data_IF_892572234432
#
_entry.id   IF_892572234432
#
_cell.length_a   1.000
_cell.length_b   1.000
_cell.length_c   1.000
_cell.angle_alpha   90.00
_cell.angle_beta   90.00
_cell.angle_gamma   90.00
#
_symmetry.space_group_name_H-M   'P 1'
#
loop_
_entity.id
_entity.type
_entity.pdbx_description
1 polymer ?
#
# COMPACT_ATOMS: atom_id res chain seq x y z
N UNK A 1 -13.65 -5.34 7.85
CA UNK A 1 -14.12 -6.28 6.41
C UNK A 1 -13.15 -6.01 5.32
N UNK A 2 -12.45 -6.49 5.38
CA UNK A 2 -11.40 -6.98 3.96
C UNK A 2 -11.71 -6.59 2.46
N UNK A 3 -11.46 -6.15 1.81
CA UNK A 3 -12.06 -6.41 0.11
C UNK A 3 -11.51 -7.21 -0.70
N UNK A 4 -11.69 -8.16 -0.45
CA UNK A 4 -11.00 -9.71 -1.25
C UNK A 4 -11.17 -9.31 -3.11
N UNK A 5 -12.17 -8.40 -3.15
CA UNK A 5 -12.14 -8.25 -4.58
C UNK A 5 -10.73 -7.16 -4.97
N UNK A 6 -10.20 -6.54 -4.13
CA UNK A 6 -8.80 -6.12 -4.74
C UNK A 6 -7.76 -6.46 -4.48
N UNK A 7 -7.63 -8.01 -4.11
CA UNK A 7 -6.67 -8.88 -4.36
C UNK A 7 -6.55 -9.66 -5.68
N UNK A 8 -7.42 -9.68 -6.48
CA UNK A 8 -8.04 -10.33 -7.84
C UNK A 8 -7.05 -9.66 -8.49
N UNK A 9 -6.66 -8.21 -9.03
CA UNK A 9 -5.22 -7.83 -9.32
C UNK A 9 -3.96 -8.64 -9.29
N UNK A 10 -3.69 -9.19 -8.24
CA UNK A 10 -2.71 -10.41 -8.40
C UNK A 10 -2.99 -11.71 -9.45
N UNK A 11 -4.03 -12.39 -9.47
CA UNK A 11 -4.53 -13.34 -10.43
C UNK A 11 -4.56 -12.27 -12.06
N UNK A 12 -4.59 -11.05 -12.28
CA UNK A 12 -4.49 -10.50 -13.83
C UNK A 12 -3.41 -10.81 -14.68
N UNK A 13 -2.10 -11.50 -14.26
CA UNK A 13 -1.43 -11.10 -15.10
C UNK A 13 -1.05 -13.06 -14.94
N UNK A 14 -0.65 -13.41 -15.97
CA UNK A 14 0.12 -14.65 -16.16
C UNK A 14 1.78 -14.92 -16.29
N UNK A 15 2.38 -15.01 -14.90
CA UNK A 15 3.51 -14.47 -14.56
C UNK A 15 5.01 -15.40 -15.37
N UNK A 16 4.32 -16.04 -15.91
CA UNK A 16 5.16 -16.85 -16.86
C UNK A 16 5.44 -16.32 -18.19
N UNK A 17 5.13 -14.90 -18.53
CA UNK A 17 4.73 -13.85 -19.74
C UNK A 17 6.14 -12.79 -19.60
N UNK A 18 6.33 -12.89 -18.03
CA UNK A 18 7.57 -11.89 -17.57
C UNK A 18 9.08 -12.41 -17.53
N UNK A 19 9.93 -11.53 -17.67
CA UNK A 19 11.38 -12.17 -17.65
C UNK A 19 11.80 -12.13 -16.47
N UNK A 20 10.74 -12.02 -15.53
CA UNK A 20 11.13 -11.76 -13.78
C UNK A 20 10.22 -10.83 -12.66
N UNK A 21 10.15 -11.45 -11.68
CA UNK A 21 8.77 -10.69 -11.01
C UNK A 21 9.67 -10.60 -9.67
N UNK A 22 8.94 -9.06 -9.04
CA UNK A 22 9.40 -8.49 -7.80
C UNK A 22 7.91 -8.89 -6.83
N UNK A 23 8.37 -9.59 -5.72
CA UNK A 23 7.32 -9.85 -4.78
C UNK A 23 7.45 -8.97 -3.69
N UNK A 24 6.39 -7.83 -3.30
CA UNK A 24 6.50 -7.19 -1.82
C UNK A 24 4.84 -7.90 -1.45
N UNK A 25 5.08 -8.65 -0.27
CA UNK A 25 3.85 -9.14 0.15
C UNK A 25 3.52 -8.42 1.80
N UNK A 26 3.96 -7.80 2.55
CA UNK A 26 3.96 -6.93 3.46
C UNK A 26 2.48 -6.10 3.40
N UNK A 27 2.09 -5.78 2.21
CA UNK A 27 0.90 -4.84 2.32
C UNK A 27 -0.64 -6.21 1.80
N UNK A 28 -0.15 -7.06 1.66
CA UNK A 28 -1.20 -8.25 1.64
C UNK A 28 -2.01 -8.62 3.19
N UNK A 29 -2.59 -8.39 3.29
CA UNK A 29 -3.11 -9.07 4.68
C UNK A 29 -3.59 -10.08 4.67
N UNK A 30 -3.94 -10.68 4.15
CA UNK A 30 -4.85 -12.30 4.21
C UNK A 30 -3.79 -13.37 3.66
N UNK A 31 -3.28 -13.92 4.64
CA UNK A 31 -2.81 -15.09 5.24
C UNK A 31 -2.99 -16.02 3.37
N UNK A 32 -4.12 -16.38 3.03
CA UNK A 32 -4.43 -17.19 2.17
C UNK A 32 -4.37 -16.67 0.74
N UNK A 33 -4.06 -15.38 0.34
CA UNK A 33 -4.27 -14.45 -0.72
C UNK A 33 -2.65 -14.49 -0.97
N UNK A 34 -1.72 -14.58 0.16
CA UNK A 34 -0.21 -14.28 0.15
C UNK A 34 0.28 -15.10 -0.47
N UNK A 35 -0.34 -17.11 0.28
CA UNK A 35 0.14 -18.19 -0.24
C UNK A 35 -0.35 -18.42 -1.92
N UNK A 36 -1.50 -17.74 -2.15
CA UNK A 36 -1.74 -17.94 -3.00
C UNK A 36 -0.81 -17.34 -4.52
N UNK A 37 -0.73 -15.87 -3.89
CA UNK A 37 0.47 -15.40 -5.13
C UNK A 37 2.01 -16.11 -4.66
N UNK A 38 2.48 -16.50 -4.20
CA UNK A 38 3.40 -17.07 -3.55
C UNK A 38 3.41 -18.44 -4.37
N UNK A 39 2.28 -19.11 -4.29
CA UNK A 39 2.22 -20.73 -5.38
C UNK A 39 2.37 -20.11 -6.73
N UNK A 40 1.23 -18.91 -6.95
CA UNK A 40 1.37 -18.26 -8.27
C UNK A 40 2.75 -17.98 -9.11
N UNK A 41 3.57 -17.78 -8.05
CA UNK A 41 5.04 -17.21 -8.37
C UNK A 41 6.06 -18.29 -8.90
N UNK A 42 5.72 -19.60 -7.80
CA UNK A 42 6.46 -20.75 -8.03
C UNK A 42 6.33 -21.27 -8.93
N UNK A 43 5.15 -21.13 -9.44
CA UNK A 43 4.44 -22.46 -11.09
C UNK A 43 4.53 -21.99 -12.09
N UNK A 44 4.91 -20.13 -12.03
CA UNK A 44 5.46 -19.62 -13.47
C UNK A 44 6.71 -19.78 -14.05
N UNK A 45 7.83 -20.05 -13.33
CA UNK A 45 9.35 -21.02 -13.65
C UNK A 45 10.05 -20.08 -14.04
N UNK A 46 9.53 -18.25 -13.70
CA UNK A 46 10.63 -17.11 -14.40
C UNK A 46 11.31 -16.60 -12.63
N UNK A 47 12.28 -15.95 -12.61
CA UNK A 47 12.92 -15.80 -11.81
C UNK A 47 11.97 -14.44 -10.91
N UNK A 48 12.23 -14.91 -9.22
CA UNK A 48 11.58 -14.04 -8.75
C UNK A 48 12.37 -13.51 -7.63
N UNK A 49 12.30 -12.50 -7.13
CA UNK A 49 12.79 -11.48 -6.11
C UNK A 49 12.04 -10.88 -4.68
N UNK A 50 11.74 -12.16 -3.63
CA UNK A 50 11.08 -11.59 -2.69
C UNK A 50 11.58 -10.47 -2.05
N UNK A 51 11.22 -9.08 -1.98
CA UNK A 51 11.49 -8.42 -1.03
C UNK A 51 10.56 -8.14 0.19
N UNK A 52 11.36 -7.42 1.48
CA UNK A 52 10.38 -7.54 2.96
C UNK A 52 10.03 -8.84 3.62
N UNK A 53 9.99 -9.90 2.74
CA UNK A 53 10.11 -11.52 3.17
C UNK A 53 10.80 -12.13 2.64
N UNK A 54 11.65 -13.37 3.35
CA UNK A 54 12.58 -14.48 3.22
C UNK A 54 11.33 -15.51 2.58
N UNK A 55 11.21 -16.31 1.69
CA UNK A 55 10.64 -16.81 1.02
C UNK A 55 11.24 -18.14 0.62
N UNK A 56 11.40 -19.49 0.67
CA UNK A 56 11.93 -20.20 -0.01
C UNK A 56 11.96 -20.55 -1.06
N UNK A 57 12.89 -20.99 -1.51
CA UNK A 57 13.02 -21.40 -3.29
C UNK A 57 12.98 -19.81 -3.93
N UNK A 58 12.76 -17.99 -2.96
CA UNK A 58 12.59 -16.89 -4.22
C UNK A 58 13.89 -16.33 -3.97
N UNK A 59 14.31 -15.64 -4.83
CA UNK A 59 15.64 -14.52 -4.14
C UNK A 59 15.24 -13.59 -3.81
N UNK A 60 15.74 -13.36 -2.11
CA UNK A 60 16.15 -11.95 -1.51
C UNK A 60 16.81 -10.91 -1.73
N UNK A 61 15.82 -9.46 -1.68
CA UNK A 61 16.59 -8.37 -1.90
C UNK A 61 16.07 -7.67 -0.14
N UNK A 62 16.84 -7.15 0.58
CA UNK A 62 16.06 -6.02 1.73
C UNK A 62 17.06 -6.23 2.73
N UNK A 63 17.04 -5.53 3.60
CA UNK A 63 17.67 -5.51 5.02
C UNK A 63 17.99 -6.03 6.00
N UNK A 64 19.15 -6.52 6.54
CA UNK A 64 19.36 -7.37 7.63
C UNK A 64 18.89 -6.69 9.07
N UNK A 65 17.53 -7.10 9.27
CA UNK A 65 16.86 -6.66 10.35
C UNK A 65 17.27 -7.35 11.46
N UNK A 66 17.77 -8.10 11.60
CA UNK A 66 18.59 -8.83 12.91
C UNK A 66 19.84 -7.82 13.26
N UNK A 67 20.82 -7.42 12.23
CA UNK A 67 21.88 -6.32 12.31
C UNK A 67 21.37 -5.25 12.32
N UNK A 68 21.01 -5.30 11.99
CA UNK A 68 20.05 -3.47 12.00
C UNK A 68 19.29 -3.22 13.12
N UNK A 69 18.30 -3.83 14.15
CA UNK A 69 17.87 -3.86 15.39
C UNK A 69 19.20 -4.19 16.49
N UNK A 70 20.14 -4.78 16.35
CA UNK A 70 20.78 -5.34 17.32
C UNK A 70 22.07 -4.03 17.51
N UNK A 71 22.20 -3.38 16.39
CA UNK A 71 22.90 -1.98 16.53
C UNK A 71 22.58 -1.03 17.16
N UNK A 72 20.83 -1.05 17.40
CA UNK A 72 20.45 -0.14 18.02
C UNK A 72 21.04 -0.48 19.41
N UNK A 73 20.24 -1.87 19.44
CA UNK A 73 20.08 -1.96 21.18
C UNK A 73 21.30 -1.98 21.94
N UNK A 74 22.69 -2.46 21.07
CA UNK A 74 24.18 -2.19 21.37
C UNK A 74 24.26 -0.64 21.67
N UNK A 75 24.16 0.08 21.05
CA UNK A 75 24.33 1.61 21.08
C UNK A 75 23.39 2.10 22.36
N UNK A 76 22.20 1.78 22.82
CA UNK A 76 21.97 1.93 23.87
C UNK A 76 22.39 1.16 25.26
N UNK A 77 22.61 0.00 25.25
CA UNK A 77 23.45 -0.55 26.28
C UNK A 77 24.45 -0.32 26.66
N UNK A 78 25.42 -0.20 24.91
CA UNK A 78 27.18 0.37 25.53
C UNK A 78 27.28 1.32 25.96
N UNK A 79 26.67 2.24 24.83
CA UNK A 79 26.99 3.89 25.24
C UNK A 79 26.05 4.44 26.09
N UNK A 80 25.12 4.10 26.35
CA UNK A 80 24.27 5.20 27.11
C UNK A 80 24.03 4.34 28.47
N UNK A 81 24.32 2.89 28.56
CA UNK A 81 24.47 2.24 30.17
C UNK A 81 22.83 1.86 30.38
N UNK A 82 21.71 1.59 29.10
CA UNK A 82 20.33 1.33 29.56
C UNK A 82 20.47 -0.02 29.83
N UNK A 83 19.51 -0.83 30.70
CA UNK A 83 19.23 -1.99 31.18
C UNK A 83 18.05 -2.24 31.03
N UNK A 84 16.75 -1.50 31.23
CA UNK A 84 15.62 -1.80 31.57
C UNK A 84 14.93 -0.80 29.96
N UNK A 85 13.88 -1.98 29.21
CA UNK A 85 13.78 -1.72 28.00
C UNK A 85 11.94 -1.96 27.84
N UNK A 86 11.51 -0.71 27.88
CA UNK A 86 9.95 -1.41 27.00
C UNK A 86 10.15 -1.12 24.97
N UNK A 87 9.15 -2.24 24.74
CA UNK A 87 9.55 -2.25 23.09
C UNK A 87 7.64 -2.00 22.76
N UNK A 88 7.79 -0.74 21.35
CA UNK A 88 6.39 -0.67 21.05
C UNK A 88 6.76 -0.73 19.18
N UNK A 89 5.80 -1.93 19.01
CA UNK A 89 6.64 -2.95 17.86
C UNK A 89 5.33 -3.04 16.67
N UNK A 90 5.60 -3.22 15.91
CA UNK A 90 4.90 -3.48 14.43
C UNK A 90 3.91 -5.01 14.87
N UNK A 91 3.17 -5.16 13.83
CA UNK A 91 2.56 -6.03 13.93
C UNK A 91 2.83 -7.45 13.99
N UNK A 92 2.38 -8.34 14.74
CA UNK A 92 3.15 -9.75 15.57
C UNK A 92 3.94 -10.73 14.07
N UNK A 93 2.55 -10.94 13.06
CA UNK A 93 3.02 -11.63 12.00
C UNK A 93 3.66 -11.20 11.02
N UNK A 94 4.28 -9.71 11.01
CA UNK A 94 5.19 -9.15 10.23
C UNK A 94 6.50 -9.43 10.09
N UNK A 95 6.69 -10.53 8.79
CA UNK A 95 8.15 -10.55 8.79
C UNK A 95 9.33 -9.83 9.27
N UNK A 96 9.27 -8.70 8.98
CA UNK A 96 10.55 -7.54 9.70
C UNK A 96 10.39 -7.70 10.84
N UNK A 97 8.96 -7.47 11.55
CA UNK A 97 9.21 -7.21 13.07
C UNK A 97 9.20 -8.84 13.65
N UNK A 98 9.01 -9.75 13.53
CA UNK A 98 9.60 -10.84 13.91
C UNK A 98 11.17 -11.19 14.14
N UNK A 99 11.86 -10.45 13.00
CA UNK A 99 13.25 -10.36 12.84
C UNK A 99 13.83 -9.50 13.78
N UNK A 100 13.03 -8.09 14.24
CA UNK A 100 13.59 -7.01 14.71
C UNK A 100 13.37 -7.77 16.05
N UNK A 101 12.11 -7.95 16.66
CA UNK A 101 11.76 -8.68 17.94
C UNK A 101 12.88 -9.91 18.21
N UNK A 102 13.29 -10.53 17.80
CA UNK A 102 14.23 -11.59 17.83
C UNK A 102 15.48 -11.01 17.95
N UNK A 103 15.68 -10.16 17.23
CA UNK A 103 17.49 -9.91 17.49
C UNK A 103 17.91 -9.03 19.08
N UNK A 104 16.03 -8.44 19.02
CA UNK A 104 16.15 -7.92 20.26
C UNK A 104 16.55 -8.65 21.40
N UNK A 105 15.35 -9.75 21.69
CA UNK A 105 15.97 -10.82 22.39
C UNK A 105 16.84 -11.90 22.66
N UNK A 106 17.04 -12.08 21.85
CA UNK A 106 18.89 -12.28 21.33
C UNK A 106 19.78 -11.75 21.82
N UNK A 107 20.01 -10.82 21.58
CA UNK A 107 20.56 -9.37 22.10
C UNK A 107 20.61 -9.55 24.07
N UNK A 108 19.24 -9.64 24.61
CA UNK A 108 19.05 -9.38 25.65
C UNK A 108 19.83 -10.68 26.31
N UNK A 109 19.18 -11.80 25.75
CA UNK A 109 20.08 -12.82 26.57
C UNK A 109 21.14 -12.83 26.79
N UNK A 110 21.93 -12.63 25.61
CA UNK A 110 23.55 -12.66 25.27
C UNK A 110 24.08 -12.01 26.67
N UNK A 111 23.39 -10.83 26.81
CA UNK A 111 23.55 -9.92 27.80
C UNK A 111 23.52 -9.88 29.35
N UNK A 112 22.63 -10.89 29.44
CA UNK A 112 22.12 -11.48 30.66
C UNK A 112 20.88 -10.40 31.12
N UNK A 113 20.60 -9.25 29.81
CA UNK A 113 19.51 -8.58 30.36
C UNK A 113 17.97 -8.88 30.80
N UNK A 114 17.57 -8.40 31.63
CA UNK A 114 16.32 -8.61 32.16
C UNK A 114 15.17 -8.46 31.57
N UNK A 115 14.15 -9.15 30.60
CA UNK A 115 12.90 -8.50 30.21
C UNK A 115 11.66 -10.02 30.41
N UNK A 116 10.62 -9.45 29.79
CA UNK A 116 9.26 -10.06 29.76
C UNK A 116 8.65 -9.75 28.73
N UNK A 117 7.70 -10.72 28.39
CA UNK A 117 6.87 -10.64 27.48
C UNK A 117 5.63 -9.30 27.64
N UNK A 118 5.78 -8.75 28.30
CA UNK A 118 4.75 -7.43 29.17
C UNK A 118 5.41 -6.06 28.97
N UNK A 119 6.90 -6.39 28.63
CA UNK A 119 7.56 -4.96 28.02
C UNK A 119 7.40 -4.61 26.75
N UNK A 120 6.69 -5.54 26.09
CA UNK A 120 6.41 -5.74 24.30
C UNK A 120 4.59 -5.09 24.44
N UNK A 121 4.83 -4.52 23.03
CA UNK A 121 3.62 -3.95 22.99
C UNK A 121 3.60 -4.03 21.14
N UNK A 122 2.52 -5.11 20.90
CA UNK A 122 2.64 -5.02 19.14
C UNK A 122 1.66 -4.87 18.95
N UNK A 123 0.85 -4.21 17.54
CA UNK A 123 -0.07 -3.85 16.48
C UNK A 123 0.05 -2.95 15.69
N UNK A 124 0.79 -1.98 15.12
CA UNK A 124 0.95 -1.59 14.36
C UNK A 124 2.05 -0.65 13.91
N UNK A 125 2.76 0.02 12.50
CA UNK A 125 3.27 0.19 11.87
C UNK A 125 3.00 2.11 12.07
N UNK A 126 1.73 2.40 12.82
CA UNK A 126 1.18 3.62 12.67
C UNK A 126 1.35 4.59 13.91
N UNK A 127 1.12 5.56 13.50
CA UNK A 127 1.59 6.62 15.09
C UNK A 127 0.71 6.29 16.55
N UNK A 128 -0.29 5.83 15.96
CA UNK A 128 -1.16 5.30 16.80
C UNK A 128 -1.08 4.19 17.78
N UNK A 129 0.15 3.62 17.20
CA UNK A 129 0.46 2.36 17.90
C UNK A 129 1.64 2.59 19.17
N UNK A 130 2.21 3.98 18.94
CA UNK A 130 3.00 4.46 19.59
C UNK A 130 2.52 5.02 20.99
N UNK A 131 1.07 5.82 20.91
CA UNK A 131 0.50 6.25 21.66
C UNK A 131 0.28 5.30 22.63
N UNK A 132 -0.80 4.49 21.85
CA UNK A 132 -1.68 2.96 22.83
C UNK A 132 -0.26 2.30 23.26
N UNK A 133 0.53 2.40 22.45
CA UNK A 133 1.52 1.17 23.74
C UNK A 133 2.51 1.88 24.40
N UNK A 134 2.60 3.42 24.32
CA UNK A 134 2.79 3.84 25.61
C UNK A 134 2.37 3.82 27.10
N UNK A 135 0.59 4.01 26.48
CA UNK A 135 0.09 4.44 27.65
C UNK A 135 -0.31 3.12 28.35
N UNK A 136 -0.25 1.90 27.60
CA UNK A 136 -0.66 0.81 27.96
C UNK A 136 0.76 0.14 28.68
N UNK A 137 1.99 0.12 27.97
CA UNK A 137 2.98 -0.05 29.08
C UNK A 137 3.10 0.66 30.57
N UNK A 138 2.90 2.04 30.01
CA UNK A 138 2.83 3.06 31.62
C UNK A 138 1.69 2.34 32.30
N UNK A 139 0.27 1.70 32.35
CA UNK A 139 -0.23 1.63 33.12
C UNK A 139 0.45 -0.09 33.76
N UNK A 140 0.72 -1.31 33.42
CA UNK A 140 1.50 -2.07 33.64
C UNK A 140 2.40 -2.04 34.58
N UNK A 141 3.29 -1.40 34.46
CA UNK A 141 4.30 -0.77 34.90
C UNK A 141 4.25 0.37 36.19
N UNK A 142 4.94 -0.50 37.00
CA UNK A 142 5.27 0.72 38.40
C UNK A 142 6.64 1.55 38.38
N UNK A 143 7.21 1.05 37.31
CA UNK A 143 8.55 2.02 36.73
C UNK A 143 8.78 2.22 35.62
N UNK A 144 9.39 3.30 34.97
CA UNK A 144 9.75 3.51 33.87
C UNK A 144 11.15 3.01 33.21
N UNK A 145 10.89 2.84 31.86
CA UNK A 145 12.29 1.89 31.21
C UNK A 145 13.21 3.19 31.36
N UNK A 146 14.75 2.45 30.76
CA UNK A 146 15.97 3.57 30.61
C UNK A 146 15.88 4.06 29.06
N UNK A 147 15.00 2.99 28.31
CA UNK A 147 14.67 3.41 26.80
C UNK A 147 13.62 2.60 26.33
N UNK A 148 13.30 3.35 25.54
CA UNK A 148 11.58 2.58 24.74
C UNK A 148 12.62 2.75 23.24
N UNK A 149 12.50 1.38 22.74
CA UNK A 149 12.65 0.64 21.25
C UNK A 149 11.36 0.86 20.44
N UNK A 150 11.31 1.17 19.68
CA UNK A 150 10.12 1.31 18.51
C UNK A 150 10.24 0.40 17.35
N UNK A 151 9.03 -0.32 17.17
CA UNK A 151 9.55 -0.59 15.17
C UNK A 151 9.88 -0.17 14.08
N UNK A 152 9.22 1.37 14.19
CA UNK A 152 9.95 2.57 13.33
C UNK A 152 9.66 3.83 14.15
N UNK A 153 9.70 4.68 12.89
CA UNK A 153 10.05 6.10 13.16
C UNK A 153 8.78 6.81 13.49
N UNK A 154 7.40 6.13 13.02
CA UNK A 154 6.35 6.68 12.95
C UNK A 154 5.63 6.45 14.46
N UNK A 155 5.81 5.12 15.26
CA UNK A 155 6.09 5.10 16.50
C UNK A 155 6.56 5.22 17.35
N UNK A 156 7.46 5.78 17.09
CA UNK A 156 8.48 6.59 18.26
C UNK A 156 8.05 8.10 18.13
N UNK A 157 7.42 8.91 17.17
CA UNK A 157 7.12 9.90 17.31
C UNK A 157 6.14 9.61 18.35
N UNK A 158 4.61 8.90 18.03
CA UNK A 158 3.53 8.84 18.91
C UNK A 158 3.71 8.26 20.30
N UNK A 159 5.26 7.26 20.47
CA UNK A 159 5.67 7.52 21.90
C UNK A 159 5.77 8.93 22.64
N UNK A 160 6.66 9.36 22.00
CA UNK A 160 7.10 10.91 22.15
C UNK A 160 5.83 11.36 22.32
N UNK A 161 5.18 11.97 21.67
CA UNK A 161 3.73 12.99 21.85
C UNK A 161 2.97 12.48 23.21
N UNK A 162 2.78 11.01 23.09
CA UNK A 162 2.08 10.87 24.50
C UNK A 162 2.81 11.07 25.63
N UNK A 163 4.36 10.27 26.17
CA UNK A 163 5.02 10.98 26.93
C UNK A 163 5.24 12.52 27.01
N UNK A 164 5.14 13.16 26.36
CA UNK A 164 5.23 14.50 26.35
C UNK A 164 3.63 14.94 27.05
N UNK A 165 2.52 14.41 26.75
CA UNK A 165 0.96 14.62 27.33
C UNK A 165 1.25 14.32 28.85
N UNK A 166 2.19 13.70 29.32
CA UNK A 166 2.30 13.45 30.72
C UNK A 166 3.63 13.83 31.00
N UNK A 167 4.14 14.91 30.91
CA UNK A 167 5.05 15.53 31.62
C UNK A 167 6.06 14.93 31.18
N UNK A 168 6.49 13.93 30.53
CA UNK A 168 7.97 13.50 30.49
C UNK A 168 8.56 14.08 29.08
N UNK A 169 10.31 13.90 29.64
CA UNK A 169 11.10 14.65 29.10
C UNK A 169 12.10 13.77 28.52
N UNK A 170 12.35 13.56 26.84
CA UNK A 170 12.75 12.73 26.21
C UNK A 170 14.40 13.21 26.13
N UNK A 171 15.54 13.16 26.34
CA UNK A 171 16.12 12.13 26.61
C UNK A 171 16.01 12.17 28.60
N UNK A 172 15.52 13.01 28.89
CA UNK A 172 16.21 13.39 30.17
C UNK A 172 15.92 12.28 31.22
N UNK A 173 14.04 11.86 30.76
CA UNK A 173 13.59 10.54 31.69
C UNK A 173 13.73 9.41 31.10
N UNK A 174 13.80 9.01 29.66
CA UNK A 174 14.12 8.05 29.01
C UNK A 174 14.78 8.40 27.69
N UNK A 175 15.38 7.10 26.70
CA UNK A 175 15.57 7.41 25.36
C UNK A 175 14.40 6.77 25.22
N UNK A 176 14.24 7.53 23.53
CA UNK A 176 13.41 6.79 22.90
C UNK A 176 14.27 6.47 20.94
N UNK A 177 13.91 5.39 20.20
CA UNK A 177 14.28 5.32 19.14
C UNK A 177 13.30 4.38 18.66
N UNK A 178 12.98 4.97 17.26
CA UNK A 178 12.66 4.48 15.89
C UNK A 178 13.19 3.43 14.97
N UNK A 179 12.73 3.13 13.81
CA UNK A 179 13.64 2.48 12.50
C UNK A 179 12.97 3.19 11.22
N UNK A 180 13.75 2.88 10.31
CA UNK A 180 13.50 3.33 8.56
C UNK A 180 13.65 4.51 8.18
N UNK A 181 14.64 5.80 9.31
CA UNK A 181 14.92 6.99 8.67
C UNK A 181 14.25 7.91 8.01
N UNK A 182 12.71 7.50 8.20
CA UNK A 182 11.60 8.87 7.73
C UNK A 182 12.03 10.48 8.23
N UNK A 183 12.16 11.27 6.79
CA UNK A 183 12.09 12.29 6.79
C UNK A 183 11.74 12.99 8.31
N UNK A 184 10.41 12.68 8.71
CA UNK A 184 10.11 13.23 10.38
C UNK A 184 11.10 13.10 11.30
N UNK A 185 11.49 11.80 11.21
CA UNK A 185 12.53 11.28 12.33
C UNK A 185 14.24 12.40 12.44
N UNK A 186 14.30 13.15 11.23
CA UNK A 186 15.45 13.90 11.73
C UNK A 186 14.76 15.45 12.06
N UNK A 187 13.17 15.37 11.72
CA UNK A 187 12.87 17.18 11.70
C UNK A 187 11.50 17.56 12.92
N UNK A 188 11.41 15.85 14.11
CA UNK A 188 10.73 15.92 15.35
C UNK A 188 11.94 16.90 16.04
N UNK A 189 11.21 16.95 17.70
CA UNK A 189 11.73 17.67 18.57
C UNK A 189 11.44 16.80 19.60
N UNK A 190 12.40 16.18 20.58
CA UNK A 190 13.40 15.79 20.41
C UNK A 190 13.37 15.33 18.64
N UNK A 191 14.92 14.90 18.23
CA UNK A 191 15.15 14.52 16.82
C UNK A 191 15.33 13.09 17.23
N UNK A 192 14.20 12.23 16.59
CA UNK A 192 14.33 10.78 16.92
C UNK A 192 15.79 9.76 16.23
N UNK A 193 16.57 9.14 16.90
CA UNK A 193 17.49 8.31 16.70
C UNK A 193 17.11 6.90 16.44
N UNK A 194 17.28 6.30 14.93
CA UNK A 194 16.95 5.63 13.90
C UNK A 194 17.81 4.58 13.34
N UNK A 195 17.61 3.61 12.85
CA UNK A 195 18.28 2.68 11.87
C UNK A 195 17.58 3.65 10.27
N UNK A 196 18.82 4.03 9.44
CA UNK A 196 19.03 4.42 8.08
C UNK A 196 19.39 3.46 7.11
N UNK A 197 18.28 3.28 6.31
CA UNK A 197 18.31 2.77 5.03
C UNK A 197 18.12 3.48 3.62
N UNK A 198 18.77 2.91 2.81
CA UNK A 198 18.18 3.65 1.24
C UNK A 198 17.03 3.19 0.65
N UNK A 199 16.47 3.25 0.46
CA UNK A 199 15.42 2.40 -0.18
C UNK A 199 15.30 2.28 -1.83
N UNK A 200 15.76 3.23 -2.12
CA UNK A 200 16.23 3.16 -3.61
C UNK A 200 17.92 2.02 -3.91
N UNK A 201 17.69 1.40 -3.11
CA UNK A 201 19.11 0.66 -3.32
C UNK A 201 18.63 -0.58 -3.35
N UNK A 202 17.38 -0.91 -2.55
CA UNK A 202 16.58 -1.93 -2.81
C UNK A 202 16.33 -2.29 -4.24
N UNK A 203 15.87 -1.13 -4.75
CA UNK A 203 15.10 -1.55 -6.07
C UNK A 203 16.26 -1.74 -7.10
N UNK A 204 17.96 -0.78 -6.53
CA UNK A 204 18.63 -1.14 -7.79
C UNK A 204 19.44 -2.63 -7.51
N UNK A 205 19.76 -2.87 -6.19
CA UNK A 205 20.00 -4.42 -6.10
C UNK A 205 19.49 -5.23 -6.97
N UNK A 206 17.57 -5.39 -6.67
CA UNK A 206 16.52 -6.52 -7.81
C UNK A 206 17.41 -6.17 -9.10
N UNK A 207 17.07 -5.00 -9.38
CA UNK A 207 17.33 -4.21 -10.95
C UNK A 207 19.27 -5.45 -11.27
N UNK A 208 19.77 -5.02 -10.69
CA UNK A 208 21.25 -5.77 -10.82
C UNK A 208 21.05 -7.39 -10.30
N UNK A 209 20.55 -7.75 -9.55
CA UNK A 209 20.14 -9.09 -9.71
C UNK A 209 19.66 -9.94 -10.52
N UNK A 210 18.52 -9.46 -11.63
CA UNK A 210 17.96 -9.60 -12.55
C UNK A 210 19.03 -9.76 -13.17
N UNK A 211 19.62 -8.86 -13.86
CA UNK A 211 20.27 -8.58 -15.12
C UNK A 211 21.72 -9.83 -14.81
N UNK A 212 22.46 -10.31 -13.88
CA UNK A 212 23.28 -11.11 -13.06
C UNK A 212 22.20 -12.45 -13.67
N UNK A 213 21.51 -12.79 -13.13
CA UNK A 213 20.56 -14.20 -13.50
C UNK A 213 20.33 -14.38 -15.18
N UNK A 214 19.54 -13.55 -16.00
CA UNK A 214 19.59 -13.55 -17.03
C UNK A 214 20.80 -13.45 -18.38
N UNK A 215 21.76 -13.21 -17.46
CA UNK A 215 23.60 -13.60 -18.22
C UNK A 215 24.06 -15.21 -17.47
N UNK A 216 23.17 -15.59 -16.97
CA UNK A 216 23.70 -17.07 -16.31
C UNK A 216 24.44 -16.88 -15.23
N UNK A 217 25.32 -15.56 -14.61
CA UNK A 217 25.90 -16.30 -13.77
C UNK A 217 26.04 -16.45 -12.48
N UNK A 218 26.37 -16.56 -11.65
CA UNK A 218 26.00 -17.61 -10.21
C UNK A 218 25.81 -16.63 -9.25
N UNK A 219 24.43 -16.60 -8.42
CA UNK A 219 24.13 -15.72 -7.76
C UNK A 219 23.57 -16.25 -6.31
N UNK A 220 24.23 -15.50 -5.26
CA UNK A 220 23.54 -15.35 -3.64
C UNK A 220 22.02 -15.67 -3.63
N UNK A 221 21.52 -16.49 -3.05
CA UNK A 221 19.84 -16.27 -2.47
C UNK A 221 19.46 -14.80 -1.90
N UNK A 222 20.79 -14.51 -0.76
CA UNK A 222 20.37 -13.45 -0.17
C UNK A 222 20.97 -12.38 -0.04
N UNK A 223 20.23 -11.00 -0.52
CA UNK A 223 21.20 -9.83 -1.24
C UNK A 223 20.37 -9.04 0.50
N UNK A 224 21.48 -8.43 1.11
CA UNK A 224 21.58 -7.42 2.09
C UNK A 224 21.57 -5.77 1.75
N UNK A 225 20.83 -5.52 1.52
CA UNK A 225 21.45 -3.66 1.32
C UNK A 225 21.87 -2.96 2.79
N UNK A 226 22.75 -2.23 2.43
CA UNK A 226 23.29 -1.32 3.81
C UNK A 226 22.58 -1.03 5.00
N UNK A 227 22.73 -1.01 6.45
CA UNK A 227 22.06 -0.24 7.07
C UNK A 227 22.95 0.30 7.94
N UNK A 228 22.72 2.26 8.83
CA UNK A 228 23.24 2.56 9.48
C UNK A 228 22.73 2.78 10.64
N UNK A 229 23.48 3.50 11.48
CA UNK A 229 22.65 3.83 12.78
C UNK A 229 23.07 5.29 13.06
N UNK A 230 21.87 6.05 12.94
CA UNK A 230 21.68 7.56 13.06
C UNK A 230 21.43 7.93 14.49
N UNK A 231 21.72 8.52 15.54
CA UNK A 231 22.41 8.62 16.87
C UNK A 231 21.88 9.81 16.79
N UNK A 232 20.83 10.44 17.41
CA UNK A 232 20.47 11.76 17.62
C UNK A 232 19.87 12.41 19.17
N UNK A 233 19.18 13.32 19.37
CA UNK A 233 18.77 13.78 20.63
C UNK A 233 17.95 12.84 21.28
N UNK A 234 17.32 12.47 21.00
CA UNK A 234 16.23 10.81 21.49
C UNK A 234 16.85 10.22 22.45
N UNK A 235 18.15 9.45 21.99
CA UNK A 235 18.57 8.76 22.64
C UNK A 235 19.76 9.70 23.67
N UNK A 236 19.79 10.90 23.65
CA UNK A 236 21.06 12.08 24.34
C UNK A 236 22.52 12.03 23.28
N UNK A 237 22.19 11.92 22.12
CA UNK A 237 23.33 11.83 21.23
C UNK A 237 23.55 13.75 20.74
N UNK A 238 23.92 14.05 20.70
CA UNK A 238 24.49 15.09 19.38
C UNK A 238 24.86 14.96 18.17
N UNK A 239 23.74 14.91 16.95
CA UNK A 239 24.17 15.15 15.88
C UNK A 239 25.27 15.95 15.23
N UNK A 240 26.08 15.27 14.56
CA UNK A 240 27.69 15.97 13.87
C UNK A 240 26.80 16.54 12.92
N UNK A 241 25.63 16.50 11.96
CA UNK A 241 25.15 17.47 11.04
C UNK A 241 23.54 18.10 11.63
N UNK A 242 23.16 19.09 11.56
CA UNK A 242 21.84 19.77 11.86
C UNK A 242 21.31 19.31 10.10
N UNK A 243 20.19 18.45 10.21
CA UNK A 243 19.33 18.88 9.17
C UNK A 243 18.70 20.07 8.16
N UNK A 244 18.79 20.26 7.15
CA UNK A 244 18.47 21.42 6.78
C UNK A 244 17.07 21.89 6.40
N UNK A 245 16.67 22.31 7.91
CA UNK A 245 15.26 22.21 8.17
C UNK A 245 14.73 23.10 7.26
N UNK A 246 15.15 24.54 6.43
CA UNK A 246 14.45 25.47 5.31
C UNK A 246 14.22 25.06 3.96
N UNK A 247 14.64 23.94 3.24
CA UNK A 247 14.68 23.07 2.73
C UNK A 247 13.55 21.99 2.69
N UNK A 248 13.67 21.34 4.19
CA UNK A 248 12.30 20.36 4.41
C UNK A 248 10.97 21.11 4.72
N UNK A 249 10.99 22.36 5.46
CA UNK A 249 9.88 23.26 5.43
C UNK A 249 9.14 23.60 4.01
N UNK A 250 9.66 24.21 3.46
CA UNK A 250 9.70 24.62 1.60
C UNK A 250 8.70 23.33 1.11
N UNK A 251 9.55 21.99 1.46
CA UNK A 251 9.00 20.89 1.03
C UNK A 251 7.70 20.58 0.96
N UNK A 252 7.36 20.57 2.93
CA UNK A 252 6.02 20.19 3.40
C UNK A 252 5.44 21.87 3.23
N UNK A 253 5.51 22.59 2.72
CA UNK A 253 4.28 23.44 2.15
C UNK A 253 3.95 23.28 1.08
N UNK A 254 5.38 22.97 0.15
CA UNK A 254 4.82 22.79 -0.98
C UNK A 254 3.83 21.50 -1.74
N UNK A 255 3.99 20.46 -1.05
CA UNK A 255 3.36 19.07 -0.67
C UNK A 255 2.21 19.37 0.00
N UNK A 256 1.73 20.64 0.72
CA UNK A 256 0.64 20.74 1.30
C UNK A 256 -0.34 21.51 0.20
N UNK A 257 0.35 22.72 -0.23
CA UNK A 257 -0.23 23.13 -2.00
C UNK A 257 -0.49 22.40 -2.45
N UNK A 258 0.19 21.03 -3.21
CA UNK A 258 0.06 20.22 -3.98
C UNK A 258 -1.07 19.32 -3.68
N UNK A 259 -1.44 19.10 -2.16
CA UNK A 259 -2.82 18.09 -1.96
C UNK A 259 -3.38 18.99 -1.71
N UNK A 260 -3.62 20.30 -1.25
CA UNK A 260 -4.95 20.85 -1.31
C UNK A 260 -5.82 21.28 -2.67
N UNK A 261 -4.75 21.54 -3.02
CA UNK A 261 -5.23 21.73 -5.16
C UNK A 261 -5.80 20.16 -5.68
N UNK A 262 -5.08 19.02 -4.85
CA UNK A 262 -5.09 17.90 -5.56
C UNK A 262 -6.98 17.08 -5.41
N UNK A 263 -6.78 17.55 -3.45
CA UNK A 263 -8.47 17.33 -3.10
C UNK A 263 -9.41 18.03 -3.55
N UNK A 264 -9.18 19.43 -4.64
CA UNK A 264 -10.30 20.40 -5.10
C UNK A 264 -10.48 19.16 -6.34
N UNK A 265 -9.49 19.18 -6.74
CA UNK A 265 -9.67 18.55 -8.04
C UNK A 265 -10.14 17.19 -8.39
N UNK A 266 -10.37 16.28 -7.06
CA UNK A 266 -11.01 15.50 -6.95
C UNK A 266 -12.54 15.17 -6.47
N UNK A 267 -12.62 16.39 -5.53
CA UNK A 267 -14.10 16.82 -4.86
C UNK A 267 -15.05 17.39 -6.21
N UNK A 268 -14.35 18.07 -7.12
CA UNK A 268 -15.05 18.57 -8.51
C UNK A 268 -15.12 17.26 -9.89
N UNK A 269 -14.45 16.62 -9.59
CA UNK A 269 -14.50 15.23 -10.72
C UNK A 269 -15.50 14.43 -9.70
N UNK A 270 -15.63 14.18 -8.43
CA UNK A 270 -16.76 13.68 -7.85
C UNK A 270 -18.18 13.82 -7.78
N UNK A 271 -18.45 15.47 -7.62
CA UNK A 271 -19.10 16.45 -8.58
C UNK A 271 -19.78 16.18 -9.95
N UNK A 272 -18.83 15.89 -10.58
CA UNK A 272 -18.79 16.23 -12.33
C UNK A 272 -19.79 14.45 -12.41
N UNK A 273 -18.90 13.22 -11.63
CA UNK A 273 -19.68 11.70 -11.86
C UNK A 273 -20.62 11.89 -11.50
N UNK A 274 -21.20 12.54 -10.37
CA UNK A 274 -22.91 12.50 -9.84
C UNK A 274 -23.88 12.68 -10.61
N UNK A 275 -23.51 13.79 -11.86
CA UNK A 275 -24.64 13.95 -12.77
C UNK A 275 -24.74 13.30 -14.11
N UNK A 276 -23.51 12.19 -13.95
CA UNK A 276 -23.31 10.81 -15.13
C UNK A 276 -24.47 10.36 -15.05
N UNK A 277 -25.52 9.79 -15.99
CA UNK A 277 -26.51 8.51 -16.13
C UNK A 277 -25.94 7.51 -17.02
N UNK A 278 -24.72 7.69 -17.61
CA UNK A 278 -23.92 6.45 -18.03
C UNK A 278 -22.68 6.09 -17.95
N UNK A 279 -21.66 5.22 -17.88
CA UNK A 279 -20.77 4.99 -18.11
C UNK A 279 -20.28 6.12 -18.63
N UNK A 280 -20.36 5.94 -20.10
CA UNK A 280 -20.12 6.94 -21.42
C UNK A 280 -19.67 8.14 -20.96
N UNK A 281 -21.01 8.75 -20.26
CA UNK A 281 -20.88 10.26 -19.69
C UNK A 281 -19.54 10.37 -19.07
N UNK A 282 -19.32 9.15 -17.98
CA UNK A 282 -18.19 9.37 -16.83
C UNK A 282 -17.18 9.46 -17.29
N UNK A 283 -16.65 8.66 -18.73
CA UNK A 283 -15.10 9.01 -19.60
C UNK A 283 -14.97 10.02 -19.64
N UNK A 284 -16.04 11.43 -19.69
CA UNK A 284 -15.76 12.24 -20.70
C UNK A 284 -15.36 13.34 -19.39
N UNK A 285 -15.64 13.11 -17.87
CA UNK A 285 -15.08 13.72 -17.04
C UNK A 285 -13.43 13.29 -16.28
N UNK A 286 -13.19 12.04 -16.97
CA UNK A 286 -11.51 11.90 -16.30
C UNK A 286 -10.78 12.50 -16.93
N UNK A 287 -10.61 13.32 -17.89
CA UNK A 287 -9.43 13.99 -19.06
C UNK A 287 -9.01 15.11 -18.01
N UNK A 288 -10.42 16.04 -16.92
CA UNK A 288 -10.02 17.05 -16.26
C UNK A 288 -9.14 16.65 -15.08
N UNK A 289 -8.90 15.51 -14.46
CA UNK A 289 -8.26 15.46 -12.90
C UNK A 289 -6.59 14.49 -14.11
N UNK A 290 -6.61 14.62 -14.80
CA UNK A 290 -4.88 13.76 -16.03
C UNK A 290 -4.22 14.86 -16.00
N UNK A 291 -4.17 16.35 -15.76
CA UNK A 291 -2.96 17.37 -16.14
C UNK A 291 -2.70 16.82 -14.76
N UNK A 292 -3.16 16.82 -13.36
CA UNK A 292 -2.88 16.70 -11.74
C UNK A 292 -2.04 15.32 -11.64
N UNK A 293 -2.33 14.51 -12.54
CA UNK A 293 -1.64 13.07 -12.03
C UNK A 293 -0.62 13.08 -13.01
N UNK A 294 -0.08 14.16 -13.98
CA UNK A 294 0.91 13.92 -14.72
C UNK A 294 1.41 12.50 -15.51
N UNK A 295 0.70 11.72 -15.80
CA UNK A 295 1.15 10.45 -16.61
C UNK A 295 1.34 10.90 -18.08
N UNK A 296 1.55 10.49 -18.49
CA UNK A 296 1.44 9.88 -20.25
C UNK A 296 0.54 9.41 -20.72
N UNK A 297 -0.33 8.15 -19.86
CA UNK A 297 -1.74 7.94 -20.65
C UNK A 297 -1.96 7.36 -19.52
N UNK A 298 -3.48 6.71 -19.74
CA UNK A 298 -4.27 6.60 -18.46
C UNK A 298 -5.71 5.44 -19.21
N UNK A 299 -5.89 4.48 -18.86
CA UNK A 299 -6.69 3.42 -19.49
C UNK A 299 -7.53 3.08 -18.24
N UNK A 300 -8.79 2.58 -19.00
CA UNK A 300 -9.90 2.34 -18.16
C UNK A 300 -10.44 0.86 -18.76
N UNK A 301 -10.06 0.00 -17.58
CA UNK A 301 -10.56 -1.09 -18.57
C UNK A 301 -11.49 -2.20 -17.60
N UNK A 302 -13.32 -2.53 -18.11
CA UNK A 302 -13.94 -2.60 -17.43
C UNK A 302 -14.48 -3.82 -17.96
N UNK A 303 -15.28 -4.86 -17.35
CA UNK A 303 -16.28 -5.96 -17.82
C UNK A 303 -17.18 -5.56 -18.64
N UNK A 304 -16.86 -6.21 -19.80
CA UNK A 304 -17.78 -5.77 -21.08
C UNK A 304 -19.60 -5.85 -20.38
N UNK A 305 -19.72 -6.56 -19.65
CA UNK A 305 -20.86 -6.93 -18.76
C UNK A 305 -21.44 -5.39 -18.17
N UNK A 306 -20.42 -4.77 -17.62
CA UNK A 306 -21.35 -3.50 -17.20
C UNK A 306 -22.30 -2.77 -17.69
N UNK A 307 -22.10 -2.68 -18.92
CA UNK A 307 -23.08 -1.22 -19.55
C UNK A 307 -24.11 -2.25 -20.05
N UNK A 308 -24.22 -3.63 -20.36
CA UNK A 308 -25.27 -4.92 -20.82
C UNK A 308 -26.37 -5.13 -19.71
N UNK A 309 -26.22 -4.11 -18.28
CA UNK A 309 -27.15 -4.85 -17.42
C UNK A 309 -28.86 -4.26 -17.85
N UNK A 310 -28.61 -3.37 -18.49
CA UNK A 310 -30.36 -3.30 -19.01
C UNK A 310 -30.71 -4.25 -20.20
N UNK A 311 -29.92 -4.67 -20.63
CA UNK A 311 -30.14 -5.93 -22.10
C UNK A 311 -30.27 -7.06 -21.29
N UNK A 312 -29.01 -7.77 -20.01
CA UNK A 312 -28.68 -8.55 -19.87
C UNK A 312 -30.34 -9.18 -18.86
N UNK A 313 -30.91 -8.21 -17.79
CA UNK A 313 -32.25 -7.87 -17.24
C UNK A 313 -33.80 -7.96 -18.23
N UNK A 314 -33.60 -7.17 -19.34
CA UNK A 314 -34.62 -7.72 -20.78
C UNK A 314 -34.61 -8.64 -21.04
N UNK A 315 -33.67 -9.57 -21.35
CA UNK A 315 -33.22 -11.43 -21.99
C UNK A 315 -33.73 -12.09 -20.77
N UNK A 316 -33.43 -12.12 -19.57
CA UNK A 316 -33.87 -12.78 -18.11
C UNK A 316 -35.09 -12.33 -18.18
N UNK A 317 -36.10 -12.81 -18.62
CA UNK A 317 -37.58 -12.95 -18.34
C UNK A 317 -37.88 -13.51 -16.78
N UNK A 318 -36.94 -13.99 -16.07
CA UNK A 318 -37.03 -14.58 -14.70
C UNK A 318 -37.05 -13.20 -13.65
N UNK A 319 -37.90 -12.82 -12.39
CA UNK A 319 -37.87 -12.27 -11.28
C UNK A 319 -37.12 -12.61 -10.06
N UNK A 320 -35.96 -13.49 -10.85
CA UNK A 320 -34.80 -13.38 -9.76
C UNK A 320 -34.08 -12.26 -10.05
N UNK A 321 -33.82 -11.63 -8.76
CA UNK A 321 -33.09 -10.46 -8.75
C UNK A 321 -31.77 -11.02 -8.97
N UNK A 322 -30.77 -10.15 -9.39
CA UNK A 322 -29.72 -10.42 -9.75
C UNK A 322 -28.96 -10.70 -8.14
N UNK A 323 -28.69 -11.92 -7.67
CA UNK A 323 -28.06 -12.20 -7.13
C UNK A 323 -26.40 -12.29 -6.44
N UNK A 324 -25.91 -11.25 -5.52
CA UNK A 324 -24.57 -10.90 -5.01
C UNK A 324 -23.74 -11.94 -6.13
N UNK A 325 -23.88 -12.59 -6.03
CA UNK A 325 -22.96 -14.05 -6.44
C UNK A 325 -23.49 -14.17 -8.04
N UNK A 326 -24.00 -12.84 -8.97
CA UNK A 326 -23.39 -13.15 -10.73
C UNK A 326 -22.31 -11.90 -11.10
N UNK A 327 -21.81 -11.92 -10.13
CA UNK A 327 -20.22 -11.28 -10.31
C UNK A 327 -19.04 -12.40 -10.18
N UNK A 328 -17.62 -12.11 -10.60
CA UNK A 328 -16.79 -13.10 -10.15
C UNK A 328 -16.09 -12.71 -9.03
N UNK A 329 -16.40 -12.92 -8.05
CA UNK A 329 -15.63 -12.85 -6.62
C UNK A 329 -14.43 -13.02 -6.80
N UNK A 330 -13.76 -14.63 -7.93
CA UNK A 330 -12.40 -14.92 -8.14
C UNK A 330 -12.11 -14.50 -9.75
N UNK A 331 -11.26 -13.31 -9.46
CA UNK A 331 -10.26 -12.87 -10.97
C UNK A 331 -11.08 -12.22 -11.45
N UNK A 332 -10.83 -11.93 -12.64
CA UNK A 332 -11.13 -11.10 -13.78
C UNK A 332 -12.39 -12.07 -14.93
N UNK A 333 -13.07 -11.47 -15.54
CA UNK A 333 -14.12 -12.11 -16.27
C UNK A 333 -12.98 -12.25 -17.61
N UNK A 334 -13.57 -13.02 -18.49
CA UNK A 334 -12.76 -13.43 -19.64
C UNK A 334 -12.65 -12.17 -21.28
N UNK A 335 -14.21 -11.47 -20.74
CA UNK A 335 -14.37 -10.28 -21.71
C UNK A 335 -14.11 -8.97 -20.81
N UNK A 336 -13.19 -8.60 -20.89
CA UNK A 336 -12.77 -7.29 -20.52
C UNK A 336 -12.76 -6.08 -22.13
N UNK A 337 -13.17 -4.76 -21.88
CA UNK A 337 -13.05 -3.80 -22.45
C UNK A 337 -12.49 -2.60 -22.28
N UNK A 338 -11.85 -1.97 -23.32
CA UNK A 338 -11.25 -0.71 -22.78
C UNK A 338 -12.15 0.27 -23.43
N UNK A 339 -12.69 1.09 -22.08
CA UNK A 339 -13.79 2.05 -21.67
C UNK A 339 -13.36 3.02 -22.30
N UNK A 340 -11.93 3.60 -21.56
CA UNK A 340 -11.52 4.66 -22.01
C UNK A 340 -10.36 4.49 -22.22
N UNK A 341 -9.70 5.51 -23.06
CA UNK A 341 -7.93 5.37 -23.44
C UNK A 341 -7.52 6.96 -23.12
N UNK A 342 -6.84 7.33 -23.10
CA UNK A 342 -6.00 8.91 -22.89
C UNK A 342 -4.46 8.99 -23.12
N UNK A 343 -3.71 9.24 -24.47
CA UNK A 343 -2.36 9.25 -24.46
C UNK A 343 -2.11 10.17 -24.91
N UNK A 344 -0.98 11.17 -24.98
CA UNK A 344 -0.10 12.57 -25.11
C UNK A 344 -1.25 13.27 -25.28
N UNK A 345 -2.04 13.51 -24.07
CA UNK A 345 -2.68 14.82 -24.42
C UNK A 345 -4.21 14.49 -25.70
N UNK A 346 -4.45 13.95 -25.95
CA UNK A 346 -5.41 13.02 -26.40
C UNK A 346 -6.55 11.93 -26.71
N UNK A 347 -8.03 12.12 -25.98
CA UNK A 347 -8.71 10.66 -26.22
C UNK A 347 -8.51 10.20 -27.47
N UNK A 348 -8.37 8.64 -27.50
CA UNK A 348 -8.43 7.51 -28.27
C UNK A 348 -9.82 6.84 -27.94
N UNK A 349 -10.07 6.47 -29.29
CA UNK A 349 -11.64 5.82 -29.33
C UNK A 349 -11.14 4.64 -29.27
N UNK A 350 -12.01 4.00 -28.29
CA UNK A 350 -11.93 2.63 -27.58
C UNK A 350 -13.38 1.90 -28.21
N UNK A 351 -14.58 2.31 -28.73
CA UNK A 351 -15.63 1.80 -29.33
C UNK A 351 -15.28 0.50 -29.75
N UNK A 352 -15.79 -0.31 -28.91
CA UNK A 352 -15.70 -2.13 -28.60
C UNK A 352 -14.50 -2.54 -28.70
N UNK A 353 -13.61 -2.33 -28.35
CA UNK A 353 -12.19 -2.56 -27.74
C UNK A 353 -12.23 -3.70 -27.09
N UNK A 354 -12.38 -5.07 -27.43
CA UNK A 354 -11.95 -6.14 -26.67
C UNK A 354 -10.57 -6.34 -26.23
N UNK A 355 -10.41 -6.95 -24.90
CA UNK A 355 -9.30 -7.16 -24.73
C UNK A 355 -8.77 -8.78 -24.59
N UNK A 356 -7.81 -8.73 -25.14
CA UNK A 356 -7.04 -10.64 -25.46
C UNK A 356 -6.14 -9.92 -24.16
N UNK A 357 -5.97 -10.74 -22.74
CA UNK A 357 -4.63 -10.78 -22.27
C UNK A 357 -4.77 -9.40 -21.27
N UNK A 358 -3.69 -9.10 -20.36
CA UNK A 358 -3.53 -7.95 -19.40
C UNK A 358 -4.07 -6.55 -19.91
N UNK A 359 -3.20 -6.72 -20.84
CA UNK A 359 -3.38 -4.49 -21.98
C UNK A 359 -3.06 -4.90 -23.18
N UNK A 360 -3.89 -4.36 -24.03
CA UNK A 360 -3.34 -4.23 -25.32
C UNK A 360 -1.97 -3.34 -25.64
N UNK A 361 -2.10 -2.30 -24.74
CA UNK A 361 -0.91 -0.99 -25.20
C UNK A 361 0.42 -1.24 -25.00
N UNK A 362 1.05 -2.30 -24.81
CA UNK A 362 2.52 -2.92 -24.34
C UNK A 362 3.40 -2.33 -25.27
N UNK A 363 4.00 -1.29 -25.47
CA UNK A 363 4.74 -0.71 -26.68
C UNK A 363 6.11 -0.60 -25.73
N UNK A 364 6.89 -1.66 -26.55
CA UNK A 364 8.74 -1.24 -25.93
C UNK A 364 9.27 0.45 -26.26
N UNK A 365 9.24 0.83 -25.66
CA UNK A 365 10.23 2.10 -25.58
C UNK A 365 11.84 2.20 -25.13
N UNK A 366 12.41 2.55 -25.91
CA UNK A 366 13.84 2.66 -25.85
C UNK A 366 14.22 3.33 -24.02
N UNK A 367 13.96 3.84 -23.28
CA UNK A 367 13.84 4.82 -22.28
C UNK A 367 13.23 3.81 -20.93
N UNK A 368 12.55 2.89 -21.44
CA UNK A 368 11.43 2.02 -20.55
C UNK A 368 10.34 2.71 -20.25
N UNK A 369 9.33 2.05 -19.80
CA UNK A 369 8.18 2.40 -19.69
C UNK A 369 7.43 1.40 -18.54
N UNK A 370 7.09 2.48 -17.35
CA UNK A 370 6.32 1.93 -16.28
C UNK A 370 4.85 2.11 -16.18
N UNK A 371 4.18 1.13 -15.99
CA UNK A 371 2.74 0.77 -15.78
C UNK A 371 2.03 0.26 -14.75
N UNK A 372 1.18 0.94 -13.63
CA UNK A 372 0.53 0.90 -12.79
C UNK A 372 -0.82 0.14 -12.83
N UNK A 373 -0.71 -0.87 -12.61
CA UNK A 373 -2.29 -1.66 -12.74
C UNK A 373 -3.06 -1.38 -11.36
N UNK A 374 -4.19 -0.66 -11.55
CA UNK A 374 -5.06 -0.42 -10.01
C UNK A 374 -6.36 -1.40 -9.76
N UNK A 375 -6.57 -2.27 -8.74
CA UNK A 375 -7.76 -2.76 -9.30
C UNK A 375 -8.97 -1.50 -8.88
N UNK A 376 -10.45 -1.94 -9.78
CA UNK A 376 -11.83 -1.37 -9.48
C UNK A 376 -12.24 -2.95 -8.52
N UNK A 377 -13.02 -2.72 -7.83
CA UNK A 377 -13.86 -3.47 -6.77
C UNK A 377 -15.05 -2.83 -6.29
N UNK A 378 -16.18 -3.51 -6.42
CA UNK A 378 -17.09 -3.28 -5.13
C UNK A 378 -16.91 -4.41 -4.12
N UNK A 379 -16.79 -3.60 -2.72
CA UNK A 379 -16.69 -4.93 -1.70
C UNK A 379 -15.51 -6.43 -2.67
N UNK A 380 -16.46 -7.56 -2.68
CA UNK A 380 -15.86 -8.45 -3.27
C UNK A 380 -15.95 -8.78 -4.95
N UNK A 381 -16.18 -7.69 -5.50
CA UNK A 381 -16.49 -7.58 -7.01
C UNK A 381 -15.48 -7.25 -7.27
N UNK A 382 -15.01 -7.91 -8.66
CA UNK A 382 -14.15 -7.13 -9.49
C UNK A 382 -15.13 -6.55 -10.48
N UNK A 383 -14.72 -5.13 -10.57
CA UNK A 383 -15.34 -4.13 -11.97
C UNK A 383 -14.45 -4.27 -13.02
N UNK A 384 -13.25 -4.18 -12.63
CA UNK A 384 -11.79 -3.36 -13.83
C UNK A 384 -10.46 -3.31 -13.50
N UNK A 385 -9.76 -2.20 -13.71
CA UNK A 385 -8.82 -1.69 -13.55
C UNK A 385 -8.76 -0.73 -14.16
N UNK A 386 -7.80 0.06 -13.56
CA UNK A 386 -7.03 1.32 -13.98
C UNK A 386 -5.68 1.07 -14.47
N UNK A 387 -5.22 1.73 -15.58
CA UNK A 387 -3.71 1.62 -16.31
C UNK A 387 -3.47 2.81 -16.25
N UNK A 388 -2.35 2.88 -15.70
CA UNK A 388 -1.34 4.19 -16.07
C UNK A 388 -0.07 4.41 -15.73
N UNK A 389 0.29 4.94 -17.54
CA UNK A 389 1.27 5.47 -17.93
C UNK A 389 2.38 6.02 -17.07
N UNK A 390 3.82 6.07 -16.50
CA UNK A 390 4.87 6.59 -16.50
C UNK A 390 4.72 7.63 -15.74
N UNK A 391 3.80 6.71 -14.44
CA UNK A 391 3.60 7.65 -12.98
C UNK A 391 3.68 6.80 -11.30
N UNK A 392 4.78 6.25 -11.45
CA UNK A 392 5.23 5.72 -10.08
C UNK A 392 5.48 7.01 -8.98
N UNK A 393 5.98 7.90 -9.34
CA UNK A 393 5.84 9.06 -8.24
C UNK A 393 4.57 9.11 -7.67
N UNK A 394 3.34 8.98 -8.14
CA UNK A 394 1.87 9.20 -7.87
C UNK A 394 2.03 7.94 -6.51
N UNK A 395 2.77 6.60 -6.41
CA UNK A 395 2.70 5.91 -5.67
C UNK A 395 3.06 6.24 -3.86
N UNK A 396 3.58 7.10 -3.84
CA UNK A 396 4.02 7.92 -2.50
C UNK A 396 3.16 8.88 -2.70
N UNK A 397 2.32 9.34 -3.13
CA UNK A 397 1.09 10.48 -2.72
C UNK A 397 -0.49 9.41 -3.00
N UNK A 398 -0.93 9.68 -1.95
CA UNK A 398 -2.55 9.12 -2.02
C UNK A 398 -3.29 9.39 -2.58
N UNK A 399 -3.26 10.32 -4.05
CA UNK A 399 -3.98 10.99 -4.85
C UNK A 399 -4.23 9.93 -6.20
N UNK A 400 -3.87 8.85 -6.18
CA UNK A 400 -4.24 7.39 -7.18
C UNK A 400 -4.97 7.01 -6.76
N UNK A 401 -5.32 6.41 -5.39
CA UNK A 401 -6.29 5.73 -4.72
C UNK A 401 -7.37 6.53 -4.62
N UNK A 402 -7.10 8.20 -4.48
CA UNK A 402 -8.80 8.75 -4.33
C UNK A 402 -9.20 8.74 -5.90
N UNK A 403 -8.59 9.22 -6.84
CA UNK A 403 -9.12 8.83 -7.68
C UNK A 403 -9.84 7.76 -8.23
N UNK A 404 -9.24 6.18 -8.14
CA UNK A 404 -9.78 5.57 -8.29
C UNK A 404 -10.76 4.86 -7.44
N UNK A 405 -10.70 5.41 -6.20
CA UNK A 405 -12.19 5.38 -5.53
C UNK A 405 -13.43 6.17 -5.88
N UNK A 406 -12.91 7.04 -5.96
CA UNK A 406 -13.91 7.98 -6.57
C UNK A 406 -14.97 7.42 -7.92
N UNK A 407 -13.83 7.22 -9.32
CA UNK A 407 -14.41 6.53 -10.02
C UNK A 407 -15.04 5.32 -9.86
N UNK A 408 -14.46 4.49 -8.45
CA UNK A 408 -15.30 2.90 -8.73
C UNK A 408 -16.79 3.48 -7.82
N UNK A 409 -16.32 4.74 -6.92
CA UNK A 409 -18.09 4.88 -6.15
C UNK A 409 -19.27 5.06 -7.11
N UNK A 410 -18.71 6.07 -8.27
CA UNK A 410 -19.66 6.38 -8.98
C UNK A 410 -20.17 5.63 -10.13
N UNK A 411 -19.23 4.44 -10.35
CA UNK A 411 -19.87 3.76 -11.00
C UNK A 411 -20.87 2.70 -10.15
N UNK A 412 -20.36 2.52 -8.87
CA UNK A 412 -21.34 1.72 -7.84
C UNK A 412 -22.52 2.37 -7.98
N UNK A 413 -22.46 3.77 -7.44
CA UNK A 413 -23.77 4.62 -7.53
C UNK A 413 -24.65 4.61 -8.83
N UNK A 414 -23.81 4.57 -10.01
CA UNK A 414 -24.88 4.46 -11.19
C UNK A 414 -25.28 2.65 -11.21
N UNK A 415 -24.96 1.98 -11.10
CA UNK A 415 -25.32 0.49 -11.55
C UNK A 415 -25.89 0.65 -10.15
N UNK A 416 -26.14 1.45 -8.95
CA UNK A 416 -27.57 1.10 -8.06
C UNK A 416 -28.69 1.99 -8.77
N UNK A 417 -28.31 2.84 -9.27
CA UNK A 417 -29.56 3.63 -9.74
C UNK A 417 -29.96 2.97 -11.23
N UNK A 418 -29.73 2.57 -11.59
CA UNK A 418 -30.06 1.58 -12.91
C UNK A 418 -30.86 0.36 -12.46
N UNK A 419 -30.65 -0.17 -11.19
CA UNK A 419 -31.27 -1.24 -10.44
C UNK A 419 -32.28 -0.85 -9.83
N UNK A 420 -32.28 0.16 -9.33
CA UNK A 420 -33.85 0.92 -8.65
C UNK A 420 -34.88 1.09 -9.56
N UNK A 421 -34.28 2.15 -10.70
CA UNK A 421 -35.10 2.06 -12.21
C UNK A 421 -35.79 1.04 -12.75
N UNK A 422 -34.86 -0.04 -12.74
CA UNK A 422 -35.56 -2.02 -13.52
C UNK A 422 -36.52 -2.21 -12.09
N UNK A 423 -35.96 -1.76 -11.06
CA UNK A 423 -36.93 -2.95 -9.89
C UNK A 423 -38.45 -1.88 -9.74
N UNK A 424 -38.90 -0.20 -10.08
CA UNK A 424 -39.31 0.56 -10.35
C UNK A 424 -40.58 0.16 -11.30
N UNK A 425 -39.66 0.07 -12.52
CA UNK A 425 -40.39 -0.45 -14.09
C UNK A 425 -41.03 -1.92 -13.31
N UNK A 426 -40.44 -2.92 -13.16
CA UNK A 426 -41.04 -4.40 -13.02
C UNK A 426 -42.40 -4.27 -11.43
N UNK A 427 -41.83 -3.64 -10.90
CA UNK A 427 -43.35 -3.06 -9.94
C UNK A 427 -44.45 -2.58 -10.66
N UNK A 428 -43.98 -1.27 -11.34
CA UNK A 428 -45.23 -0.64 -11.86
C UNK A 428 -46.02 -1.59 -13.19
N UNK A 429 -44.94 -2.30 -13.61
CA UNK A 429 -45.93 -3.89 -14.40
C UNK A 429 -46.84 -4.46 -13.77
N UNK A 430 -46.28 -5.22 -12.79
CA UNK A 430 -47.16 -5.43 -11.60
C UNK A 430 -48.23 -5.22 -10.91
N UNK A 431 -48.53 -3.84 -10.72
CA UNK A 431 -49.22 -3.12 -10.24
C UNK A 431 -50.59 -2.61 -11.73
N UNK A 432 -49.80 -2.33 -12.84
CA UNK A 432 -50.78 -2.35 -13.76
C UNK A 432 -51.70 -3.82 -14.23
N UNK A 433 -51.14 -4.77 -13.83
CA UNK A 433 -51.31 -6.11 -14.52
C UNK A 433 -52.61 -6.72 -12.87
N UNK A 434 -52.15 -5.93 -12.20
CA UNK A 434 -53.21 -6.63 -10.88
C UNK A 434 -54.24 -5.63 -10.40
N UNK A 435 -54.48 -4.10 -11.24
CA UNK A 435 -55.67 -3.44 -11.37
C UNK A 435 -56.49 -3.77 -12.97
N UNK A 436 -56.24 -4.22 -13.39
CA UNK A 436 -56.53 -4.73 -14.72
C UNK A 436 -57.39 -6.73 -14.39
N UNK A 437 -56.70 -7.58 -13.84
CA UNK A 437 -57.14 -8.79 -13.45
C UNK A 437 -57.99 -8.67 -11.94
N UNK A 438 -58.64 -7.89 -11.63
CA UNK A 438 -59.24 -7.98 -10.46
C UNK A 438 -61.00 -7.44 -10.42
#
# INVERSE_FOLDING_TARGET
EYNIGEYNIYRLPELCEFDGVILDLNNIAYPKVREEVIQCAKESGVPVISIANEIEDFYYVGINNEKAMRMMIEHLHEKHGCKKYWFVMGPEDNYENVKRISALKTYMDEKQLVYSESDFYCESFEYQCGVNGFERLLETHDALPEAIICGNDNIAVGVCEAAAAHGYQIPEDFCVTGFDNFDKAAYYEPRISTIGHIRENVGIACADLFLRIWKGEDSERFYYTDTEGIFWDSCGCKAAKVPDQANYLKGQIMYGIETARFEDEVFSLEYELLKCNTVREMMYCIPQCIPSLKCDAMYLILDSHMDAYKEQVKAHRSLRFFDEEDFHVEGYPKCMQVKFAYKNGRMIDTDQMEIEGIFPFFEPQAGGTDFLFLPMHFRNRTVGYLVIENAVYLMEKQYLFQVVKTLTNAMENLHKKEKLEYMNQILSGLYIKDSMTG
#
